data_IF_991631760482
#
_entry.id   IF_991631760482
#
_cell.length_a   1.000
_cell.length_b   1.000
_cell.length_c   1.000
_cell.angle_alpha   90.00
_cell.angle_beta   90.00
_cell.angle_gamma   90.00
#
_symmetry.space_group_name_H-M   'P 1'
#
loop_
_entity.id
_entity.type
_entity.pdbx_description
1 polymer ?
#
# COMPACT_ATOMS: atom_id res chain seq x y z
N UNK A 1 6.80 -28.32 1.33
CA UNK A 1 7.20 -26.70 0.68
C UNK A 1 7.12 -25.66 1.47
N UNK A 2 7.84 -24.80 1.58
CA UNK A 2 8.14 -23.70 2.36
C UNK A 2 7.01 -22.14 2.46
N UNK A 3 6.02 -22.69 1.22
CA UNK A 3 5.10 -22.23 1.09
C UNK A 3 3.72 -21.70 1.81
N UNK A 4 3.55 -22.13 2.98
CA UNK A 4 2.16 -22.92 3.61
C UNK A 4 2.79 -22.45 5.31
N UNK A 5 3.85 -21.45 5.38
CA UNK A 5 4.10 -20.38 6.58
C UNK A 5 2.97 -19.81 6.95
N UNK A 6 1.96 -20.85 7.43
CA UNK A 6 0.90 -19.31 8.84
C UNK A 6 0.91 -18.12 8.69
N UNK A 7 0.45 -17.36 7.96
CA UNK A 7 -0.07 -15.71 8.09
C UNK A 7 0.24 -15.78 9.18
N UNK A 8 0.82 -15.15 10.38
CA UNK A 8 1.04 -14.74 11.58
C UNK A 8 -0.11 -13.82 11.84
N UNK A 9 -1.01 -14.36 12.79
CA UNK A 9 -2.18 -13.10 13.16
C UNK A 9 -1.80 -11.92 12.82
N UNK A 10 -0.61 -11.36 13.21
CA UNK A 10 -0.03 -10.48 12.41
C UNK A 10 -0.19 -9.70 11.36
N UNK A 11 0.47 -10.82 10.51
CA UNK A 11 0.37 -10.65 9.19
C UNK A 11 -0.53 -10.58 8.65
N UNK A 12 -1.55 -11.35 8.82
CA UNK A 12 -3.17 -11.20 8.45
C UNK A 12 -3.85 -9.82 8.74
N UNK A 13 -3.54 -9.39 10.46
CA UNK A 13 -4.08 -8.48 10.56
C UNK A 13 -3.82 -7.13 9.19
N UNK A 14 -2.59 -7.12 9.33
CA UNK A 14 -1.59 -6.08 8.68
C UNK A 14 -2.12 -6.58 6.95
N UNK A 15 -2.33 -7.67 6.34
CA UNK A 15 -3.25 -7.25 4.96
C UNK A 15 -3.96 -6.97 5.21
N UNK A 16 -5.19 -7.27 6.25
CA UNK A 16 -6.52 -6.71 6.39
C UNK A 16 -6.55 -5.28 6.11
N UNK A 17 -5.49 -4.62 6.99
CA UNK A 17 -5.59 -2.83 7.10
C UNK A 17 -4.86 -2.66 5.57
N UNK A 18 -4.24 -3.01 5.09
CA UNK A 18 -3.73 -2.80 3.67
C UNK A 18 -4.98 -2.74 2.65
N UNK A 19 -5.93 -3.94 2.53
CA UNK A 19 -6.77 -4.41 1.20
C UNK A 19 -7.59 -2.80 1.92
N UNK A 20 -8.04 -2.49 3.56
CA UNK A 20 -9.21 -1.59 3.68
C UNK A 20 -8.46 0.05 3.25
N UNK A 21 -7.22 0.15 3.01
CA UNK A 21 -6.39 1.34 2.81
C UNK A 21 -6.56 1.39 1.47
N UNK A 22 -6.37 0.80 0.47
CA UNK A 22 -6.71 0.67 -0.59
C UNK A 22 -7.99 0.68 -1.31
N UNK A 23 -9.30 0.13 -0.34
CA UNK A 23 -10.39 0.51 -0.61
C UNK A 23 -10.62 2.08 -0.34
N UNK A 24 -10.31 2.62 0.33
CA UNK A 24 -10.37 3.92 0.63
C UNK A 24 -9.66 4.91 -0.38
N UNK A 25 -8.41 4.35 -1.04
CA UNK A 25 -7.53 5.25 -1.86
C UNK A 25 -8.04 4.89 -2.96
N UNK A 26 -8.76 4.20 -3.49
CA UNK A 26 -9.86 4.08 -4.93
C UNK A 26 -10.97 4.60 -4.73
N UNK A 27 -11.62 4.33 -3.47
CA UNK A 27 -13.22 4.61 -3.10
C UNK A 27 -13.60 6.18 -3.84
N UNK A 28 -14.18 6.29 -4.92
CA UNK A 28 -14.56 7.22 -5.75
C UNK A 28 -13.69 7.92 -6.61
N UNK A 29 -12.56 7.21 -7.73
CA UNK A 29 -11.64 7.71 -8.35
C UNK A 29 -11.27 6.56 -9.14
N UNK A 30 -12.40 5.97 -9.92
CA UNK A 30 -12.10 5.13 -11.10
C UNK A 30 -11.76 6.45 -12.07
N UNK A 31 -12.25 7.77 -11.96
CA UNK A 31 -12.24 8.32 -13.36
C UNK A 31 -11.24 9.49 -13.13
N UNK A 32 -9.96 9.65 -12.19
CA UNK A 32 -8.76 10.03 -12.03
C UNK A 32 -7.74 9.34 -11.65
N UNK A 33 -6.82 8.63 -12.33
CA UNK A 33 -5.65 8.13 -12.34
C UNK A 33 -4.16 9.02 -11.42
N UNK A 34 -4.68 9.81 -11.76
CA UNK A 34 -3.57 11.11 -11.20
C UNK A 34 -4.24 11.50 -9.46
N UNK A 35 -4.84 11.10 -8.82
CA UNK A 35 -5.37 11.24 -7.44
C UNK A 35 -5.24 9.97 -6.32
N UNK A 36 -4.04 8.76 -7.41
CA UNK A 36 -3.42 8.09 -5.84
C UNK A 36 -1.92 8.72 -6.13
N UNK A 37 -1.95 8.55 -4.44
CA UNK A 37 -0.54 8.60 -3.45
C UNK A 37 0.70 7.23 -3.72
N UNK A 38 1.07 7.25 -4.89
CA UNK A 38 1.89 6.42 -5.65
C UNK A 38 3.04 5.60 -4.63
N UNK A 39 3.34 6.40 -3.51
CA UNK A 39 3.91 5.55 -3.05
C UNK A 39 2.91 4.76 -2.34
N UNK A 40 1.61 4.76 -1.74
CA UNK A 40 0.94 3.71 -0.89
C UNK A 40 0.91 2.70 -2.06
N UNK A 41 0.68 2.63 -3.27
CA UNK A 41 -0.06 2.31 -4.27
C UNK A 41 1.73 1.02 -4.41
N UNK A 42 2.32 1.75 -5.07
CA UNK A 42 3.97 0.63 -4.92
C UNK A 42 4.32 -0.02 -3.59
N UNK A 43 3.81 0.74 -2.51
CA UNK A 43 4.04 -0.39 -1.21
C UNK A 43 3.13 -1.27 -1.17
N UNK A 44 1.73 -0.96 -1.25
CA UNK A 44 0.68 -2.09 -1.31
C UNK A 44 0.80 -3.84 -2.41
N UNK A 45 1.60 -3.31 -3.53
CA UNK A 45 1.27 -4.36 -4.77
C UNK A 45 2.46 -4.64 -4.11
N UNK A 46 4.16 -4.23 -3.84
CA UNK A 46 5.02 -4.82 -3.28
C UNK A 46 5.07 -5.70 -2.05
N UNK A 47 3.79 -5.70 -1.15
CA UNK A 47 3.65 -6.27 0.31
C UNK A 47 2.61 -7.56 -0.26
N UNK A 48 1.83 -7.19 -1.11
CA UNK A 48 0.97 -8.15 -1.88
C UNK A 48 1.83 -9.37 -2.39
N UNK A 49 2.56 -9.08 -3.28
CA UNK A 49 3.53 -9.44 -4.15
C UNK A 49 4.74 -10.65 -3.30
N UNK A 50 5.08 -10.15 -2.21
CA UNK A 50 5.53 -10.66 -0.95
C UNK A 50 4.77 -11.46 0.29
N UNK A 51 3.76 -11.31 0.45
CA UNK A 51 3.13 -11.41 1.08
C UNK A 51 3.50 -11.06 2.43
N UNK A 52 3.75 -9.85 2.54
CA UNK A 52 3.98 -9.37 3.67
C UNK A 52 5.46 -9.85 3.96
N UNK A 53 6.17 -10.60 4.05
CA UNK A 53 7.16 -10.86 4.47
C UNK A 53 9.10 -10.18 4.58
N UNK A 54 8.62 -9.57 3.31
CA UNK A 54 9.58 -8.27 2.96
C UNK A 54 9.32 -6.98 3.27
N UNK A 55 10.41 -5.89 3.71
CA UNK A 55 10.49 -5.08 3.63
C UNK A 55 10.64 -4.27 2.01
N UNK A 56 9.45 -3.19 2.14
CA UNK A 56 10.07 -2.23 0.92
C UNK A 56 11.44 -1.76 0.50
N UNK A 57 11.85 -2.26 -0.58
CA UNK A 57 13.16 -1.75 -0.99
C UNK A 57 14.09 -0.42 -1.07
N UNK A 58 14.80 -0.76 -0.05
CA UNK A 58 15.42 0.24 0.99
C UNK A 58 14.55 0.89 2.13
N UNK A 59 14.28 0.01 2.68
CA UNK A 59 13.51 0.46 3.97
C UNK A 59 13.60 -0.66 5.16
N UNK A 60 13.63 -0.45 6.16
CA UNK A 60 14.35 -1.48 7.07
C UNK A 60 13.51 -2.33 7.62
N UNK A 61 12.14 -2.01 7.66
CA UNK A 61 11.21 -3.15 8.24
C UNK A 61 9.72 -2.75 7.06
N UNK A 62 8.85 -3.75 7.30
CA UNK A 62 7.65 -3.19 6.51
C UNK A 62 6.42 -2.36 7.35
N UNK A 63 6.16 -1.74 6.93
CA UNK A 63 5.17 -0.36 7.14
C UNK A 63 3.82 -1.01 7.22
N UNK A 64 2.94 -0.51 8.47
CA UNK A 64 1.28 -0.68 8.49
C UNK A 64 0.97 0.25 7.11
N UNK A 65 -0.16 0.29 6.65
CA UNK A 65 -1.09 0.67 6.38
C UNK A 65 -1.75 2.71 6.66
N UNK A 66 -1.06 2.38 8.12
CA UNK A 66 -1.19 3.85 8.38
C UNK A 66 -0.29 4.84 8.82
N UNK A 67 0.92 3.93 8.43
CA UNK A 67 2.13 5.19 8.00
C UNK A 67 2.14 6.03 6.70
N UNK A 68 1.50 5.75 5.78
CA UNK A 68 1.07 6.27 4.50
C UNK A 68 -0.28 7.27 4.72
N UNK A 69 -0.11 9.05 4.58
CA UNK A 69 -0.83 9.78 4.75
C UNK A 69 -1.40 9.25 3.54
N UNK A 70 -3.17 9.54 3.39
CA UNK A 70 -4.18 9.57 2.15
C UNK A 70 -3.81 11.23 1.64
N UNK A 71 -2.31 11.50 1.26
CA UNK A 71 -1.94 12.86 0.90
C UNK A 71 -3.32 12.78 -0.68
N UNK A 72 -3.53 13.47 -0.91
CA UNK A 72 -4.13 13.60 -2.75
C UNK A 72 -2.61 13.64 -3.38
N UNK A 73 -2.52 13.43 -4.29
CA UNK A 73 -1.10 13.43 -5.23
C UNK A 73 -1.20 14.94 -4.87
N UNK A 74 -0.06 15.94 -5.25
CA UNK A 74 0.48 17.35 -4.85
C UNK A 74 -0.47 17.54 -6.22
N UNK A 75 -1.29 18.49 -6.46
CA UNK A 75 -1.53 18.98 -8.01
C UNK A 75 0.00 19.26 -8.90
N UNK A 76 -0.33 18.67 -9.99
CA UNK A 76 0.83 18.54 -10.65
C UNK A 76 0.60 20.13 -11.20
N UNK A 77 1.71 21.09 -10.95
CA UNK A 77 1.84 22.87 -10.96
C UNK A 77 1.84 22.11 -12.44
N UNK A 78 0.54 22.71 -13.38
CA UNK A 78 0.22 23.34 -14.35
C UNK A 78 1.10 24.72 -14.94
N UNK A 79 2.37 24.32 -14.90
CA UNK A 79 3.34 25.81 -15.30
C UNK A 79 3.15 26.03 -16.86
N UNK A 80 1.74 26.73 -16.93
CA UNK A 80 1.60 27.75 -17.95
C UNK A 80 1.71 28.51 -17.82
#
# INVERSE_FOLDING_TARGET
SLKDLQLTPEVKAMKAAWIKKQAKVFAGKHTKPDSEDPETVNHFNWYMATGFTLPYPGEAKIRPASDFKNRRAPKADLDD
#
